data_IF_943116828983
#
_entry.id   IF_943116828983
#
_cell.length_a   1.000
_cell.length_b   1.000
_cell.length_c   1.000
_cell.angle_alpha   90.00
_cell.angle_beta   90.00
_cell.angle_gamma   90.00
#
_symmetry.space_group_name_H-M   'P 1'
#
loop_
_entity.id
_entity.type
_entity.pdbx_description
1 polymer ?
#
# COMPACT_ATOMS: atom_id res chain seq x y z
N UNK A 1 21.89 -30.81 7.36
CA UNK A 1 21.39 -29.52 8.17
C UNK A 1 21.47 -28.57 7.28
N UNK A 2 20.48 -28.44 6.67
CA UNK A 2 19.77 -27.15 5.66
C UNK A 2 20.00 -25.98 6.31
N UNK A 3 20.89 -25.12 4.78
CA UNK A 3 21.12 -24.00 5.25
C UNK A 3 20.08 -22.76 5.32
N UNK A 4 20.09 -22.14 6.54
CA UNK A 4 18.94 -21.46 6.46
C UNK A 4 20.30 -20.02 5.52
N UNK A 5 19.22 -19.92 4.53
CA UNK A 5 19.26 -18.76 4.10
C UNK A 5 19.47 -17.02 5.29
N UNK A 6 19.67 -17.19 5.62
CA UNK A 6 19.78 -15.94 6.81
C UNK A 6 19.86 -14.63 6.30
N UNK A 7 18.77 -14.38 5.42
CA UNK A 7 18.22 -12.90 5.28
C UNK A 7 18.72 -11.80 6.12
N UNK A 8 19.22 -10.90 5.61
CA UNK A 8 19.51 -9.99 6.59
C UNK A 8 18.24 -9.29 7.25
N UNK A 9 18.63 -8.89 8.52
CA UNK A 9 17.31 -8.63 9.35
C UNK A 9 16.94 -6.97 8.83
N UNK A 10 16.07 -6.74 7.80
CA UNK A 10 15.64 -5.55 7.46
C UNK A 10 15.22 -4.78 9.26
N UNK A 11 16.19 -4.04 10.16
CA UNK A 11 15.33 -3.76 11.18
C UNK A 11 14.36 -2.61 10.88
N UNK A 12 13.44 -3.06 11.05
CA UNK A 12 11.85 -2.23 11.12
C UNK A 12 11.14 -1.88 10.20
N UNK A 13 9.97 -1.08 10.47
CA UNK A 13 9.15 -0.33 9.18
C UNK A 13 9.54 0.54 8.30
N UNK A 14 9.37 0.80 6.94
CA UNK A 14 10.25 1.88 6.32
C UNK A 14 9.22 2.83 6.50
N UNK A 15 9.41 3.91 6.30
CA UNK A 15 8.75 5.38 6.07
C UNK A 15 7.66 5.48 5.22
N UNK A 16 6.71 5.28 6.01
CA UNK A 16 5.53 5.50 5.01
C UNK A 16 5.95 5.86 3.44
N UNK A 17 4.80 5.90 2.79
CA UNK A 17 4.63 6.45 1.13
C UNK A 17 4.59 7.41 1.34
N UNK A 18 5.36 8.54 -0.17
CA UNK A 18 5.04 9.60 0.20
C UNK A 18 3.80 9.86 -0.15
N UNK A 19 3.08 11.15 0.58
CA UNK A 19 1.64 11.39 0.58
C UNK A 19 1.31 13.16 -0.56
N UNK A 20 3.10 13.81 -0.80
CA UNK A 20 2.78 15.03 -0.86
C UNK A 20 4.03 14.27 -2.46
N UNK A 21 3.65 15.27 -3.72
CA UNK A 21 4.85 15.41 -4.50
C UNK A 21 5.52 16.63 -4.90
N UNK A 22 6.59 16.65 -4.31
CA UNK A 22 7.02 18.06 -4.28
C UNK A 22 7.75 18.36 -5.59
N UNK A 23 7.75 17.43 -6.50
CA UNK A 23 8.27 17.21 -7.98
C UNK A 23 7.02 17.87 -8.80
N UNK A 24 5.67 18.01 -8.97
CA UNK A 24 4.47 17.54 -9.48
C UNK A 24 3.73 18.54 -8.54
N UNK A 25 2.80 19.21 -8.87
CA UNK A 25 1.61 20.11 -8.79
C UNK A 25 0.40 18.58 -9.41
N UNK A 26 0.06 18.06 -8.56
CA UNK A 26 -1.01 17.12 -8.87
C UNK A 26 -2.57 17.90 -9.25
N UNK A 27 -3.31 17.33 -10.08
CA UNK A 27 -4.64 17.83 -9.85
C UNK A 27 -5.70 17.12 -9.34
N UNK A 28 -6.93 18.14 -9.83
CA UNK A 28 -8.27 17.52 -9.00
C UNK A 28 -9.03 17.06 -10.63
N UNK A 29 -9.34 15.92 -10.70
CA UNK A 29 -10.32 15.64 -11.77
C UNK A 29 -11.66 15.23 -11.48
N UNK A 30 -12.95 15.12 -12.53
CA UNK A 30 -14.17 14.23 -12.01
C UNK A 30 -13.46 12.79 -11.59
N UNK A 31 -12.40 12.22 -12.36
CA UNK A 31 -12.45 10.80 -12.14
C UNK A 31 -11.72 10.37 -10.46
N UNK A 32 -10.67 11.59 -10.52
CA UNK A 32 -10.08 11.75 -9.09
C UNK A 32 -10.70 12.10 -8.17
N UNK A 33 -11.89 12.61 -8.03
CA UNK A 33 -13.28 13.02 -7.18
C UNK A 33 -13.99 11.79 -6.76
N UNK A 34 -14.34 10.99 -8.16
CA UNK A 34 -14.80 9.77 -8.05
C UNK A 34 -14.10 8.49 -7.25
N UNK A 35 -12.82 8.81 -7.47
CA UNK A 35 -12.18 7.95 -6.66
C UNK A 35 -12.17 8.13 -5.34
N UNK A 36 -12.32 9.56 -5.27
CA UNK A 36 -11.86 9.81 -3.44
C UNK A 36 -13.71 9.44 -2.93
N UNK A 37 -14.51 10.03 -3.50
CA UNK A 37 -15.94 10.53 -2.63
C UNK A 37 -16.31 9.03 -2.66
N UNK A 38 -16.30 8.64 -3.61
CA UNK A 38 -17.22 7.30 -3.73
C UNK A 38 -16.33 5.89 -3.96
N UNK A 39 -15.49 5.27 -4.18
CA UNK A 39 -14.15 4.52 -4.35
C UNK A 39 -13.68 4.08 -3.32
N UNK A 40 -12.92 5.27 -2.61
CA UNK A 40 -12.40 4.99 -1.36
C UNK A 40 -13.41 5.01 0.03
N UNK A 41 -14.54 5.66 -0.06
CA UNK A 41 -15.71 5.62 0.60
C UNK A 41 -16.28 4.71 0.73
N UNK A 42 -16.69 3.53 -0.31
CA UNK A 42 -17.11 2.21 -0.47
C UNK A 42 -16.04 1.27 0.30
N UNK A 43 -14.90 1.26 -0.11
CA UNK A 43 -13.78 0.37 0.37
C UNK A 43 -13.73 0.74 1.97
N UNK A 44 -13.44 2.00 2.50
CA UNK A 44 -12.97 1.85 3.90
C UNK A 44 -14.28 1.44 4.41
N UNK A 45 -15.64 1.65 3.79
CA UNK A 45 -16.97 1.35 4.86
C UNK A 45 -16.99 -0.17 4.94
N UNK A 46 -15.97 -1.11 3.81
CA UNK A 46 -16.41 -2.03 3.41
C UNK A 46 -16.07 -2.93 5.18
N UNK A 47 -16.32 -4.15 5.46
CA UNK A 47 -16.14 -5.02 6.25
C UNK A 47 -14.88 -5.58 6.44
N UNK A 48 -13.96 -5.95 5.36
CA UNK A 48 -12.88 -6.41 5.05
C UNK A 48 -11.69 -5.77 4.87
N UNK A 49 -12.18 -4.32 5.21
CA UNK A 49 -10.93 -3.30 4.86
C UNK A 49 -9.71 -2.86 6.11
N UNK A 50 -9.99 -3.83 6.98
CA UNK A 50 -9.35 -2.80 8.27
C UNK A 50 -7.69 -3.40 7.85
N UNK A 51 -7.54 -4.99 7.16
CA UNK A 51 -5.82 -4.80 7.30
C UNK A 51 -5.46 -3.59 5.88
N UNK A 52 -6.23 -2.93 5.48
CA UNK A 52 -5.93 -2.49 4.33
C UNK A 52 -5.71 -0.94 4.73
N UNK A 53 -6.09 -0.60 5.84
CA UNK A 53 -6.68 1.01 6.24
C UNK A 53 -5.22 1.58 6.70
N UNK A 54 -4.41 1.00 6.54
CA UNK A 54 -3.12 1.56 7.20
C UNK A 54 -1.32 1.22 6.31
N UNK A 55 -0.45 1.06 6.67
CA UNK A 55 0.93 0.62 6.28
C UNK A 55 0.84 -0.74 7.00
N UNK A 56 1.38 -1.66 6.28
CA UNK A 56 1.09 -2.82 6.79
C UNK A 56 2.57 -3.01 8.23
N UNK A 57 2.19 -3.11 9.73
CA UNK A 57 3.39 -3.28 10.95
C UNK A 57 4.42 -4.56 10.38
N UNK A 58 4.99 -4.59 10.20
CA UNK A 58 6.15 -6.03 10.06
C UNK A 58 6.30 -6.47 10.96
N UNK A 59 6.99 -5.69 11.79
CA UNK A 59 7.10 -5.69 13.64
C UNK A 59 5.94 -6.21 14.20
N UNK A 60 5.05 -5.14 14.28
CA UNK A 60 3.76 -6.18 15.37
C UNK A 60 3.56 -7.53 14.58
N UNK A 61 3.03 -7.62 13.45
CA UNK A 61 2.56 -9.04 12.76
C UNK A 61 3.74 -10.13 13.03
N UNK A 62 5.08 -9.66 13.38
CA UNK A 62 6.00 -10.80 13.07
C UNK A 62 6.19 -11.40 11.76
N UNK A 63 6.46 -10.25 10.81
CA UNK A 63 6.45 -10.50 9.20
C UNK A 63 7.70 -10.15 8.64
N UNK A 64 9.21 -10.83 9.54
CA UNK A 64 9.97 -10.18 9.26
C UNK A 64 10.76 -10.40 7.72
N UNK A 65 10.25 -10.81 6.77
CA UNK A 65 10.52 -11.12 5.49
C UNK A 65 9.55 -9.95 4.52
N UNK A 66 8.23 -9.46 5.16
CA UNK A 66 7.61 -8.29 4.37
C UNK A 66 7.44 -7.50 3.67
N UNK A 67 8.69 -6.72 4.12
CA UNK A 67 9.46 -5.70 3.47
C UNK A 67 10.73 -5.70 3.11
N UNK A 68 11.19 -7.72 2.28
CA UNK A 68 12.33 -7.71 1.97
C UNK A 68 11.19 -8.33 0.71
N UNK A 69 10.14 -9.00 0.67
CA UNK A 69 9.72 -9.34 -0.76
C UNK A 69 8.84 -7.82 -1.39
N UNK A 70 8.32 -7.30 -0.88
CA UNK A 70 7.41 -6.33 -0.74
C UNK A 70 8.01 -4.77 -1.12
N UNK A 71 8.62 -4.37 -2.31
CA UNK A 71 9.36 -3.18 -2.18
C UNK A 71 8.42 -2.06 -2.38
N UNK A 72 6.94 -2.24 -2.90
CA UNK A 72 6.37 -1.06 -2.93
C UNK A 72 4.78 -1.12 -2.02
N UNK A 73 5.21 -0.94 -0.86
CA UNK A 73 4.02 -0.66 0.10
C UNK A 73 3.33 0.15 -0.04
N UNK A 74 1.73 -0.16 0.12
CA UNK A 74 0.92 0.75 -0.51
C UNK A 74 -0.81 0.05 0.47
N UNK A 75 -1.16 1.32 0.88
CA UNK A 75 -2.73 1.02 1.60
C UNK A 75 -3.56 2.07 1.49
N UNK A 76 -4.73 2.02 2.14
CA UNK A 76 -5.98 3.03 1.38
C UNK A 76 -5.73 4.26 2.13
N UNK A 77 -4.53 4.62 3.32
CA UNK A 77 -4.84 5.68 3.90
C UNK A 77 -3.80 6.67 3.27
N UNK A 78 -2.57 5.80 2.51
CA UNK A 78 -1.89 6.69 1.90
C UNK A 78 -2.26 7.04 0.32
N UNK A 79 -3.42 5.81 -0.23
CA UNK A 79 -4.19 6.72 -1.22
C UNK A 79 -5.25 7.57 -0.97
N UNK A 80 -5.74 7.38 -0.27
CA UNK A 80 -6.33 8.38 0.97
C UNK A 80 -5.89 10.10 0.96
N UNK A 81 -4.93 10.04 1.06
CA UNK A 81 -4.25 10.94 1.75
C UNK A 81 -3.38 11.82 0.50
N UNK A 82 -2.96 11.01 -0.19
CA UNK A 82 -2.45 11.38 -1.85
C UNK A 82 -4.11 12.08 -2.65
N UNK A 83 -4.78 11.36 -2.49
CA UNK A 83 -6.03 11.74 -3.46
C UNK A 83 -6.24 13.42 -2.71
N UNK A 84 -6.28 13.49 -1.06
CA UNK A 84 -6.91 14.54 -1.05
C UNK A 84 -5.56 15.74 -0.77
N UNK A 85 -4.59 15.65 -0.73
CA UNK A 85 -3.16 16.73 -1.11
C UNK A 85 -3.11 16.63 -2.66
N UNK A 86 -4.17 16.35 -3.09
CA UNK A 86 -3.58 16.34 -5.24
C UNK A 86 -2.27 16.00 -5.54
N UNK A 87 -2.11 14.81 -4.74
CA UNK A 87 -0.54 14.24 -5.04
C UNK A 87 -0.88 13.66 -7.04
N UNK A 88 -2.04 12.99 -7.07
CA UNK A 88 -2.06 12.55 -8.59
C UNK A 88 -2.41 13.28 -9.65
N UNK A 89 -1.68 13.30 -11.02
CA UNK A 89 -2.15 14.49 -11.97
C UNK A 89 -3.23 13.69 -12.85
N UNK A 90 -3.08 12.14 -12.45
CA UNK A 90 -4.44 11.42 -13.72
C UNK A 90 -5.07 10.00 -12.69
N UNK A 91 -6.23 10.08 -13.28
CA UNK A 91 -6.27 8.84 -12.32
C UNK A 91 -6.29 7.27 -12.45
N UNK A 92 -5.34 7.15 -13.20
CA UNK A 92 -4.43 5.99 -13.66
C UNK A 92 -3.59 5.81 -12.65
N UNK A 93 -2.86 6.72 -11.75
CA UNK A 93 -1.55 6.44 -10.98
C UNK A 93 -2.54 5.95 -9.77
N UNK A 94 -3.79 7.01 -9.23
CA UNK A 94 -4.28 6.04 -8.38
C UNK A 94 -4.78 4.77 -8.28
N UNK A 95 -5.17 4.07 -9.15
CA UNK A 95 -5.86 2.89 -9.96
C UNK A 95 -4.55 2.09 -9.56
N UNK A 96 -3.12 2.32 -10.13
CA UNK A 96 -1.92 1.49 -10.17
C UNK A 96 -1.76 1.66 -8.66
N UNK A 97 -1.84 2.53 -7.69
CA UNK A 97 -1.57 2.30 -6.31
C UNK A 97 -2.40 1.41 -5.70
N UNK A 98 -4.00 1.49 -6.43
CA UNK A 98 -5.16 0.14 -5.13
C UNK A 98 -4.57 -1.17 -6.59
N UNK A 99 -4.05 -1.23 -7.33
CA UNK A 99 -3.36 -2.60 -7.85
C UNK A 99 -2.35 -3.13 -6.92
N UNK A 100 -1.46 -1.95 -6.92
CA UNK A 100 -0.22 -2.42 -5.96
C UNK A 100 -0.37 -3.52 -4.53
N UNK A 101 -1.58 -2.10 -3.61
CA UNK A 101 -1.83 -2.54 -2.37
C UNK A 101 -2.47 -3.78 -2.76
N UNK A 102 -3.26 -4.57 -3.98
CA UNK A 102 -3.72 -6.24 -4.19
C UNK A 102 -2.78 -6.97 -4.22
N UNK A 103 -2.25 -6.17 -5.17
CA UNK A 103 -0.89 -7.23 -5.62
C UNK A 103 0.20 -7.83 -4.56
N UNK A 104 0.33 -6.51 -3.38
CA UNK A 104 0.99 -6.87 -2.23
C UNK A 104 0.74 -8.05 -1.80
N UNK A 105 -0.79 -7.86 -1.14
CA UNK A 105 -1.21 -8.97 -0.30
C UNK A 105 -1.27 -9.94 -1.33
N UNK A 106 -1.68 -10.27 -2.59
CA UNK A 106 -1.86 -11.51 -3.25
C UNK A 106 -0.30 -12.61 -3.37
N UNK A 107 0.90 -11.66 -3.62
CA UNK A 107 2.13 -12.36 -3.67
C UNK A 107 2.44 -12.18 -2.32
N UNK A 108 2.21 -11.60 -1.15
CA UNK A 108 2.76 -12.44 -0.04
C UNK A 108 2.14 -13.35 0.69
N UNK A 109 0.91 -13.33 0.65
CA UNK A 109 0.08 -14.10 1.42
C UNK A 109 0.18 -15.41 0.73
N UNK A 110 0.12 -15.35 -1.25
CA UNK A 110 0.20 -16.80 -1.44
C UNK A 110 1.66 -17.06 -0.89
N UNK A 111 2.53 -16.83 -0.91
CA UNK A 111 4.32 -16.86 -0.76
C UNK A 111 3.89 -18.23 0.67
N UNK A 112 3.02 -17.22 1.92
CA UNK A 112 2.81 -17.48 3.39
C UNK A 112 2.39 -19.17 3.29
N UNK A 113 1.11 -19.63 2.15
CA UNK A 113 0.67 -20.75 1.50
C UNK A 113 1.23 -22.13 1.18
N UNK A 114 2.39 -21.49 0.98
CA UNK A 114 3.07 -22.47 -0.25
C UNK A 114 4.32 -23.20 1.07
N UNK A 115 4.52 -22.88 2.19
CA UNK A 115 5.72 -23.14 3.03
C UNK A 115 5.05 -23.83 4.23
#
# INVERSE_FOLDING_TARGET
MSNLKVFPAVSGNPPPPEIINPKSHGRVTNQLQYLEKVVIKALWGHNFSWPFRQPVDAVALRLPDYYTIITKPMDLSTIKKRLQNKYYWQALECIQDFNTMFTNCYVYNRFMQVQ
#
